data_IF_773763612739
#
_entry.id   IF_773763612739
#
_cell.length_a   1.000
_cell.length_b   1.000
_cell.length_c   1.000
_cell.angle_alpha   90.00
_cell.angle_beta   90.00
_cell.angle_gamma   90.00
#
_symmetry.space_group_name_H-M   'P 1'
#
loop_
_entity.id
_entity.type
_entity.pdbx_description
1 polymer ?
#
# COMPACT_ATOMS: atom_id res chain seq x y z
N UNK A 1 -1.63 -5.83 25.60
CA UNK A 1 0.02 -5.30 24.94
C UNK A 1 0.51 -6.17 25.51
N UNK A 2 0.68 -7.31 25.95
CA UNK A 2 1.32 -8.62 26.02
C UNK A 2 1.93 -9.35 24.25
N UNK A 3 0.18 -9.19 23.49
CA UNK A 3 0.60 -9.95 22.14
C UNK A 3 0.95 -9.11 21.23
N UNK A 4 1.19 -7.93 21.21
CA UNK A 4 1.99 -6.77 20.30
C UNK A 4 3.52 -7.10 20.69
N UNK A 5 3.60 -7.46 21.55
CA UNK A 5 5.26 -8.11 21.84
C UNK A 5 5.97 -8.62 20.61
N UNK A 6 5.21 -9.86 20.01
CA UNK A 6 5.88 -10.57 18.72
C UNK A 6 6.17 -9.45 17.42
N UNK A 7 4.81 -8.95 17.12
CA UNK A 7 4.90 -8.10 16.31
C UNK A 7 5.84 -6.74 16.38
N UNK A 8 5.98 -6.66 17.54
CA UNK A 8 7.46 -5.28 18.03
C UNK A 8 8.76 -5.98 17.65
N UNK A 9 8.97 -6.82 17.92
CA UNK A 9 10.46 -7.83 17.93
C UNK A 9 10.74 -7.69 16.27
N UNK A 10 9.66 -8.25 15.54
CA UNK A 10 9.72 -8.10 13.94
C UNK A 10 9.94 -6.77 13.48
N UNK A 11 9.30 -5.68 13.90
CA UNK A 11 10.04 -4.34 13.90
C UNK A 11 11.24 -3.91 13.94
N UNK A 12 11.53 -4.15 14.95
CA UNK A 12 12.99 -3.67 15.50
C UNK A 12 13.87 -4.80 14.21
N UNK A 13 13.63 -5.80 14.06
CA UNK A 13 14.66 -7.18 13.22
C UNK A 13 14.69 -6.27 11.93
N UNK A 14 13.42 -5.81 10.90
CA UNK A 14 13.36 -5.88 9.76
C UNK A 14 12.77 -4.44 8.99
N UNK A 15 11.86 -3.80 10.01
CA UNK A 15 11.82 -2.57 9.60
C UNK A 15 12.30 -0.98 10.05
N UNK A 16 13.16 -1.63 11.21
CA UNK A 16 14.11 -0.52 11.14
C UNK A 16 13.59 0.04 12.73
N UNK A 17 14.71 0.99 13.68
CA UNK A 17 14.94 1.32 14.64
C UNK A 17 13.69 2.70 14.68
N UNK A 18 14.01 3.48 14.04
CA UNK A 18 12.54 4.41 13.78
C UNK A 18 11.53 3.94 13.98
N UNK A 19 11.27 3.23 12.69
CA UNK A 19 9.69 3.08 12.64
C UNK A 19 9.11 2.24 13.72
N UNK A 20 10.05 1.84 14.14
CA UNK A 20 9.55 0.66 15.60
C UNK A 20 9.35 1.32 16.39
N UNK A 21 10.04 2.43 17.04
CA UNK A 21 9.93 3.54 18.17
C UNK A 21 8.45 4.57 18.07
N UNK A 22 8.66 4.71 16.90
CA UNK A 22 7.19 5.67 16.97
C UNK A 22 5.78 4.67 16.13
N UNK A 23 6.09 3.61 16.01
CA UNK A 23 4.90 2.76 16.13
C UNK A 23 4.61 2.60 17.84
N UNK A 24 5.78 2.29 18.65
CA UNK A 24 5.49 1.87 20.33
C UNK A 24 4.79 3.46 20.45
N UNK A 25 5.36 4.90 20.43
CA UNK A 25 4.95 5.29 20.70
C UNK A 25 2.88 5.74 20.25
N UNK A 26 2.74 5.11 19.03
CA UNK A 26 1.50 5.53 18.93
C UNK A 26 0.51 4.59 19.36
N UNK A 27 1.10 3.39 19.27
CA UNK A 27 0.35 2.03 19.92
C UNK A 27 -0.12 2.86 21.60
N UNK A 28 0.87 3.42 22.45
CA UNK A 28 1.43 4.17 23.52
C UNK A 28 -0.53 5.31 23.52
N UNK A 29 0.08 6.18 22.64
CA UNK A 29 -0.82 7.14 23.08
C UNK A 29 -1.95 6.67 22.48
N UNK A 30 -2.23 5.89 21.30
CA UNK A 30 -3.49 5.57 20.94
C UNK A 30 -4.58 4.67 22.44
N UNK A 31 -3.55 3.79 23.01
CA UNK A 31 -3.77 3.54 24.50
C UNK A 31 -4.65 4.34 25.32
N UNK A 32 -3.99 5.30 25.43
CA UNK A 32 -4.19 6.63 26.63
C UNK A 32 -5.62 7.61 26.21
N UNK A 33 -5.55 7.55 24.90
CA UNK A 33 -7.17 8.48 24.36
C UNK A 33 -8.03 7.58 23.80
N UNK A 34 -8.25 6.00 23.72
CA UNK A 34 -9.13 5.26 24.28
C UNK A 34 -9.82 5.29 25.15
N UNK A 35 -8.98 5.25 26.46
CA UNK A 35 -9.36 4.67 27.72
C UNK A 35 -10.14 6.37 28.59
N UNK A 36 -9.34 7.64 27.79
CA UNK A 36 -9.42 8.83 27.96
C UNK A 36 -10.82 9.76 27.76
N UNK A 37 -10.92 9.05 26.07
CA UNK A 37 -11.71 9.71 25.42
C UNK A 37 -13.61 9.11 26.08
N UNK A 38 -14.49 10.13 26.38
CA UNK A 38 -15.97 9.17 26.28
C UNK A 38 -16.13 8.96 25.30
N UNK A 39 -16.61 7.57 25.42
CA UNK A 39 -17.51 7.09 24.34
C UNK A 39 -18.86 7.44 23.99
N UNK A 40 -18.87 8.68 22.67
CA UNK A 40 -20.10 9.16 22.00
C UNK A 40 -20.68 8.07 20.86
N UNK A 41 -22.12 7.61 21.17
CA UNK A 41 -22.70 6.87 20.38
C UNK A 41 -23.70 7.56 19.76
N UNK A 42 -22.89 7.62 18.03
CA UNK A 42 -23.80 8.25 17.04
C UNK A 42 -25.19 7.56 16.28
N UNK A 43 -24.93 6.21 16.71
CA UNK A 43 -25.60 5.52 15.95
C UNK A 43 -25.76 4.10 16.80
N UNK A 44 -26.91 3.24 17.09
CA UNK A 44 -26.87 2.00 17.60
C UNK A 44 -26.84 0.91 16.10
N UNK A 45 -26.95 1.49 15.48
CA UNK A 45 -27.21 0.20 14.40
C UNK A 45 -25.75 -0.34 14.18
N UNK A 46 -25.72 -1.47 14.14
CA UNK A 46 -24.17 -2.00 14.61
C UNK A 46 -23.72 -2.31 12.92
N UNK A 47 -24.70 -2.67 11.78
CA UNK A 47 -24.20 -2.54 10.42
C UNK A 47 -23.57 -1.15 10.01
N UNK A 48 -23.99 -0.35 10.43
CA UNK A 48 -23.68 1.10 10.26
C UNK A 48 -22.01 1.32 10.87
N UNK A 49 -22.55 1.16 12.00
CA UNK A 49 -21.01 1.33 12.99
C UNK A 49 -19.77 0.44 12.53
N UNK A 50 -20.16 -0.92 11.88
CA UNK A 50 -19.20 -1.75 11.09
C UNK A 50 -18.53 -1.25 9.65
N UNK A 51 -19.52 -0.86 9.21
CA UNK A 51 -18.95 -0.02 7.85
C UNK A 51 -18.18 1.37 8.03
N UNK A 52 -19.19 1.82 8.49
CA UNK A 52 -18.46 3.29 8.68
C UNK A 52 -17.00 3.45 9.51
N UNK A 53 -17.33 2.78 10.91
CA UNK A 53 -15.88 2.81 11.60
C UNK A 53 -15.06 1.68 10.97
N UNK A 54 -15.38 0.79 10.24
CA UNK A 54 -14.03 -0.13 9.41
C UNK A 54 -13.50 1.37 8.63
N UNK A 55 -14.36 2.07 7.53
CA UNK A 55 -13.52 3.10 7.07
C UNK A 55 -12.90 3.82 8.16
N UNK A 56 -13.15 4.48 8.69
CA UNK A 56 -12.51 5.50 9.44
C UNK A 56 -11.05 4.90 9.97
N UNK A 57 -11.37 3.83 10.36
CA UNK A 57 -10.07 3.01 11.07
C UNK A 57 -9.27 3.02 10.34
N UNK A 58 -9.52 1.91 8.73
CA UNK A 58 -8.80 1.90 7.55
C UNK A 58 -8.06 3.10 7.25
N UNK A 59 -9.01 4.25 6.89
CA UNK A 59 -7.86 5.71 7.20
C UNK A 59 -7.12 6.16 7.95
N UNK A 60 -7.64 5.64 9.02
CA UNK A 60 -6.25 6.32 10.51
C UNK A 60 -5.43 5.64 10.41
N UNK A 61 -5.25 4.08 9.96
CA UNK A 61 -4.65 3.13 10.03
C UNK A 61 -3.05 3.67 8.63
N UNK A 62 -4.11 3.87 7.47
CA UNK A 62 -3.10 4.26 6.25
C UNK A 62 -2.29 5.90 6.77
N UNK A 63 -3.26 6.80 7.14
CA UNK A 63 -2.15 8.11 7.77
C UNK A 63 -0.57 7.75 8.79
N UNK A 64 -1.21 6.78 9.66
CA UNK A 64 -0.23 6.42 10.47
C UNK A 64 1.07 6.20 9.37
N UNK A 65 0.80 4.89 8.27
CA UNK A 65 1.50 3.96 7.27
C UNK A 65 2.35 4.82 6.60
N UNK A 66 1.67 5.90 6.35
CA UNK A 66 2.13 6.91 5.41
C UNK A 66 3.58 7.83 6.19
N UNK A 67 2.95 8.15 7.41
CA UNK A 67 3.77 9.24 8.26
C UNK A 67 5.26 8.01 8.68
N UNK A 68 4.97 6.78 8.66
CA UNK A 68 6.29 5.51 8.64
C UNK A 68 5.61 5.07 10.53
N UNK A 69 4.95 4.86 10.75
CA UNK A 69 4.45 4.30 11.97
C UNK A 69 3.45 3.09 11.53
N UNK A 70 2.89 2.85 12.68
CA UNK A 70 1.90 1.43 13.07
C UNK A 70 0.88 1.49 14.44
N UNK A 71 -0.18 1.30 13.92
CA UNK A 71 -0.96 1.31 15.29
C UNK A 71 -0.87 -0.03 15.80
N UNK A 72 -0.17 -0.96 15.17
CA UNK A 72 0.40 -2.08 16.06
C UNK A 72 -0.43 -3.85 15.36
N UNK A 73 -0.28 -4.26 16.09
CA UNK A 73 -0.94 -5.99 15.69
C UNK A 73 -0.41 -6.70 14.27
N UNK A 74 -1.55 -7.16 13.74
CA UNK A 74 -0.92 -7.37 12.20
C UNK A 74 -1.00 -6.88 11.26
N UNK A 75 -0.97 -5.33 11.47
CA UNK A 75 -0.03 -4.10 10.51
C UNK A 75 1.29 -4.58 10.30
N UNK A 76 2.16 -4.60 11.28
CA UNK A 76 3.55 -5.09 11.32
C UNK A 76 4.04 -6.41 10.41
N UNK A 77 3.20 -7.20 10.16
CA UNK A 77 3.57 -8.25 9.97
C UNK A 77 2.90 -8.38 7.92
N UNK A 78 2.42 -7.34 7.69
CA UNK A 78 1.72 -6.78 6.70
C UNK A 78 2.69 -5.92 5.99
N UNK A 79 3.26 -5.38 6.34
CA UNK A 79 4.40 -4.09 6.25
C UNK A 79 5.67 -4.67 6.15
N UNK A 80 6.00 -5.84 6.77
CA UNK A 80 7.29 -6.40 7.06
C UNK A 80 7.19 -7.65 5.44
N UNK A 81 6.11 -8.21 5.47
CA UNK A 81 6.13 -9.09 4.01
C UNK A 81 5.84 -8.34 2.55
N UNK A 82 4.90 -7.19 3.03
CA UNK A 82 5.37 -6.02 1.65
C UNK A 82 6.25 -5.69 1.29
N UNK A 83 7.27 -4.74 2.32
CA UNK A 83 8.28 -4.59 2.48
C UNK A 83 9.31 -5.36 2.00
N UNK A 84 9.72 -7.36 2.30
CA UNK A 84 10.68 -7.69 1.91
C UNK A 84 10.27 -8.70 0.70
N UNK A 85 8.77 -9.19 0.02
CA UNK A 85 8.56 -9.95 -0.54
C UNK A 85 8.10 -8.92 -1.77
N UNK A 86 7.87 -7.80 -1.32
CA UNK A 86 6.82 -6.80 -2.83
C UNK A 86 5.72 -7.16 -2.68
N UNK A 87 4.80 -8.07 -2.10
CA UNK A 87 3.40 -8.72 -2.12
C UNK A 87 2.81 -7.97 -1.20
N UNK A 88 1.01 -7.77 -1.60
CA UNK A 88 0.01 -7.42 -0.97
C UNK A 88 -0.34 -8.49 -0.13
N UNK A 89 0.25 -8.43 1.46
CA UNK A 89 0.02 -8.46 2.37
C UNK A 89 -1.65 -8.71 2.85
N UNK A 90 -1.73 -7.64 2.53
CA UNK A 90 -2.72 -6.83 3.34
C UNK A 90 -4.20 -8.29 3.15
N UNK A 91 -4.40 -8.61 2.06
CA UNK A 91 -5.44 -9.92 1.57
C UNK A 91 -5.41 -11.44 2.23
N UNK A 92 -4.12 -11.04 2.54
CA UNK A 92 -3.58 -12.79 3.37
C UNK A 92 -3.96 -12.79 4.91
N UNK A 93 -3.28 -11.12 5.42
CA UNK A 93 -3.96 -10.71 6.88
C UNK A 93 -5.35 -10.62 7.19
N UNK A 94 -6.28 -9.66 6.14
CA UNK A 94 -7.53 -10.18 6.08
C UNK A 94 -7.99 -11.65 6.13
N UNK A 95 -7.74 -12.42 5.52
CA UNK A 95 -8.23 -14.12 5.78
C UNK A 95 -7.79 -14.54 6.83
N UNK A 96 -6.55 -14.48 7.20
CA UNK A 96 -6.14 -14.96 8.38
C UNK A 96 -7.39 -14.44 9.37
N UNK A 97 -7.71 -12.88 9.79
CA UNK A 97 -8.64 -12.30 10.95
C UNK A 97 -9.58 -13.14 10.16
N UNK A 98 -10.37 -13.25 8.95
CA UNK A 98 -11.98 -13.38 8.83
C UNK A 98 -11.45 -15.20 9.46
N UNK A 99 -10.83 -15.86 9.05
CA UNK A 99 -10.44 -17.30 9.98
C UNK A 99 -10.52 -17.52 11.86
N UNK A 100 -10.00 -16.52 12.29
CA UNK A 100 -10.16 -16.13 13.51
C UNK A 100 -10.96 -15.54 14.07
N UNK A 101 -12.46 -14.52 13.46
CA UNK A 101 -13.36 -13.90 13.39
C UNK A 101 -14.69 -15.24 13.51
N UNK A 102 -14.44 -15.98 12.10
CA UNK A 102 -15.12 -17.61 12.47
C UNK A 102 -15.25 -17.96 13.62
N UNK A 103 -13.65 -18.69 13.68
CA UNK A 103 -13.81 -19.45 15.46
C UNK A 103 -14.24 -18.66 16.01
N UNK A 104 -14.13 -17.45 16.61
CA UNK A 104 -14.75 -16.80 16.99
C UNK A 104 -16.18 -16.40 17.57
N UNK A 105 -16.71 -16.57 16.19
CA UNK A 105 -18.39 -16.65 16.05
C UNK A 105 -19.07 -17.81 16.28
N UNK A 106 -18.41 -19.26 16.48
CA UNK A 106 -18.61 -20.82 16.86
C UNK A 106 -18.88 -20.46 18.19
N UNK A 107 -17.93 -19.69 18.93
CA UNK A 107 -17.72 -19.68 20.32
C UNK A 107 -18.55 -18.63 20.90
N UNK A 108 -18.87 -17.35 20.13
CA UNK A 108 -19.22 -16.06 21.30
C UNK A 108 -20.19 -15.71 20.58
N UNK A 109 -21.00 -16.45 19.08
CA UNK A 109 -21.97 -15.84 18.60
C UNK A 109 -21.62 -15.22 17.13
N UNK A 110 -22.44 -15.66 16.14
CA UNK A 110 -22.40 -15.41 14.56
C UNK A 110 -22.27 -13.83 14.50
N UNK A 111 -23.21 -13.17 14.99
CA UNK A 111 -23.71 -11.96 14.75
C UNK A 111 -23.02 -11.05 15.27
N UNK A 112 -21.88 -10.97 15.92
CA UNK A 112 -21.12 -10.27 16.44
C UNK A 112 -19.77 -10.41 15.46
N UNK A 113 -19.51 -11.56 15.27
CA UNK A 113 -17.82 -12.17 14.24
C UNK A 113 -18.49 -11.99 12.81
N UNK A 114 -19.53 -11.98 12.23
CA UNK A 114 -20.20 -10.78 10.79
C UNK A 114 -19.63 -9.54 10.78
N UNK A 115 -20.49 -9.02 11.70
CA UNK A 115 -20.10 -7.43 11.82
C UNK A 115 -18.66 -7.17 11.75
N UNK A 116 -17.73 -7.85 12.54
CA UNK A 116 -16.57 -7.54 13.11
C UNK A 116 -15.76 -8.24 11.30
N UNK A 117 -16.05 -8.52 10.53
CA UNK A 117 -15.22 -9.38 9.42
C UNK A 117 -16.21 -8.57 8.63
N UNK A 118 -17.23 -7.48 8.33
CA UNK A 118 -17.17 -6.27 7.68
C UNK A 118 -16.43 -5.45 7.91
N UNK A 119 -16.19 -4.72 9.60
CA UNK A 119 -15.20 -3.69 9.57
C UNK A 119 -14.08 -3.87 9.52
N UNK A 120 -13.73 -5.38 9.57
CA UNK A 120 -12.29 -5.72 8.94
C UNK A 120 -12.28 -5.72 7.40
N UNK A 121 -13.34 -6.31 6.63
CA UNK A 121 -13.16 -5.82 5.07
C UNK A 121 -13.09 -5.01 4.61
N UNK A 122 -13.93 -3.39 5.15
CA UNK A 122 -13.83 -2.20 5.07
C UNK A 122 -12.38 -1.87 5.07
N UNK A 123 -12.05 -1.37 6.75
CA UNK A 123 -10.98 -1.25 7.05
C UNK A 123 -9.22 -1.10 5.90
N UNK A 124 -9.41 -2.99 5.82
CA UNK A 124 -8.44 -3.36 5.03
C UNK A 124 -8.23 -2.84 3.15
N UNK A 125 -9.70 -2.82 2.83
CA UNK A 125 -10.06 -1.82 1.60
C UNK A 125 -9.48 -0.77 1.61
N UNK A 126 -10.12 0.54 2.68
CA UNK A 126 -9.44 1.31 2.85
C UNK A 126 -8.03 1.36 2.86
N UNK A 127 -7.10 1.14 3.52
CA UNK A 127 -6.11 0.68 3.24
C UNK A 127 -5.27 0.15 1.94
N UNK A 128 -5.71 -0.89 1.17
CA UNK A 128 -5.36 -1.41 0.53
C UNK A 128 -5.00 -0.18 -0.96
N UNK A 129 -6.57 0.60 -0.95
CA UNK A 129 -7.29 1.85 -2.15
C UNK A 129 -5.81 3.13 -1.79
N UNK A 130 -5.73 3.36 -0.55
CA UNK A 130 -4.93 4.41 -0.02
C UNK A 130 -3.29 3.81 0.25
N UNK A 131 -2.84 3.26 0.70
CA UNK A 131 -1.28 2.76 1.05
C UNK A 131 -1.15 2.04 -0.23
N UNK A 132 -0.23 2.50 -0.55
CA UNK A 132 0.19 2.32 -2.46
C UNK A 132 1.88 2.24 -2.29
N UNK A 133 2.94 2.89 -0.79
CA UNK A 133 4.04 2.78 -0.92
C UNK A 133 4.89 1.43 -1.50
N UNK A 134 4.77 0.50 -1.06
CA UNK A 134 5.63 -0.71 -1.61
C UNK A 134 4.80 -1.31 -2.99
N UNK A 135 3.85 -0.97 -3.54
CA UNK A 135 3.34 -1.43 -4.86
C UNK A 135 4.59 -1.25 -5.88
N UNK A 136 5.11 -1.79 -6.64
CA UNK A 136 5.94 -1.80 -7.74
C UNK A 136 5.77 -1.96 -8.49
N UNK A 137 5.89 -0.73 -9.90
CA UNK A 137 5.19 -1.20 -11.52
C UNK A 137 5.53 -1.37 -12.46
N UNK A 138 5.70 -1.97 -13.42
CA UNK A 138 6.71 -2.59 -14.13
C UNK A 138 6.44 -1.51 -15.51
N UNK A 139 7.25 -1.09 -15.74
CA UNK A 139 6.78 0.01 -16.72
C UNK A 139 7.69 -0.43 -18.28
N UNK A 140 6.77 -0.48 -19.13
CA UNK A 140 6.98 -1.17 -20.71
C UNK A 140 6.74 0.16 -22.19
N UNK A 141 8.01 0.83 -22.68
CA UNK A 141 7.67 2.15 -23.29
C UNK A 141 8.37 1.20 -24.64
N UNK A 142 7.80 0.85 -25.50
CA UNK A 142 8.32 0.92 -26.80
C UNK A 142 8.48 2.85 -27.43
N UNK A 143 9.77 3.10 -27.85
CA UNK A 143 10.22 4.34 -28.56
C UNK A 143 11.28 4.08 -29.31
N UNK A 144 11.10 4.99 -30.78
CA UNK A 144 12.59 4.96 -31.46
C UNK A 144 13.46 6.10 -30.70
N UNK A 145 12.84 6.67 -29.67
CA UNK A 145 13.87 7.80 -28.47
C UNK A 145 14.10 7.19 -27.29
N UNK A 146 14.68 5.69 -27.07
CA UNK A 146 14.61 5.28 -26.30
C UNK A 146 16.05 5.43 -25.15
N UNK A 147 16.93 6.45 -25.70
CA UNK A 147 18.01 7.02 -25.11
C UNK A 147 17.47 8.09 -24.29
N UNK A 148 16.46 9.16 -24.53
CA UNK A 148 16.27 10.27 -24.28
C UNK A 148 15.36 9.96 -23.20
N UNK A 149 14.18 8.72 -23.42
CA UNK A 149 13.30 8.15 -22.40
C UNK A 149 14.53 7.65 -21.18
N UNK A 150 15.46 7.23 -21.79
CA UNK A 150 16.28 6.20 -20.69
C UNK A 150 16.72 7.28 -19.47
N UNK A 151 17.39 8.32 -19.83
CA UNK A 151 17.73 9.23 -19.38
C UNK A 151 16.90 10.70 -18.38
N UNK A 152 15.51 10.47 -19.18
CA UNK A 152 14.66 10.96 -18.78
C UNK A 152 14.10 10.35 -17.05
N UNK A 153 14.06 8.98 -17.14
CA UNK A 153 13.32 8.10 -16.35
C UNK A 153 14.33 8.34 -15.26
N UNK A 154 15.70 7.85 -15.16
CA UNK A 154 16.56 7.81 -14.50
C UNK A 154 16.77 9.61 -14.04
N UNK A 155 16.86 10.11 -14.17
CA UNK A 155 17.15 11.62 -13.50
C UNK A 155 15.83 12.15 -12.70
N UNK A 156 14.61 11.57 -13.22
CA UNK A 156 13.38 11.65 -12.87
C UNK A 156 12.82 11.21 -11.66
N UNK A 157 13.48 9.60 -11.73
CA UNK A 157 13.30 8.88 -11.03
C UNK A 157 14.04 8.15 -9.63
N UNK A 158 15.44 8.38 -10.30
CA UNK A 158 16.31 7.58 -9.76
C UNK A 158 16.74 5.97 -9.65
N UNK A 159 15.79 5.64 -10.86
CA UNK A 159 15.62 3.94 -11.13
C UNK A 159 16.39 3.67 -12.76
N UNK A 160 16.66 2.78 -12.34
CA UNK A 160 17.56 1.99 -13.58
C UNK A 160 16.65 1.19 -14.49
N UNK A 161 16.21 1.21 -15.99
CA UNK A 161 15.78 0.39 -16.91
C UNK A 161 16.96 0.15 -17.98
N UNK A 162 16.66 -1.51 -18.13
CA UNK A 162 16.44 -2.49 -19.04
C UNK A 162 16.36 -2.00 -20.48
N UNK A 163 17.29 -1.99 -21.18
CA UNK A 163 17.19 -1.85 -22.67
C UNK A 163 17.04 -2.89 -23.57
N UNK A 164 16.03 -3.64 -24.18
CA UNK A 164 15.56 -4.61 -25.06
C UNK A 164 15.75 -3.94 -26.84
N UNK A 165 16.27 -4.39 -27.45
CA UNK A 165 16.04 -4.28 -28.93
C UNK A 165 15.33 -5.73 -29.40
N UNK A 166 14.61 -4.92 -30.34
CA UNK A 166 13.57 -5.84 -31.07
C UNK A 166 13.11 -5.31 -32.18
N UNK A 167 12.40 -5.99 -33.52
CA UNK A 167 12.00 -5.29 -34.69
C UNK A 167 10.37 -5.50 -34.35
N UNK A 168 9.89 -4.07 -35.01
CA UNK A 168 8.37 -4.14 -35.27
C UNK A 168 7.90 -4.92 -36.25
N UNK A 169 7.06 -6.10 -35.61
CA UNK A 169 6.69 -6.63 -36.60
C UNK A 169 5.68 -6.39 -37.76
N UNK A 170 5.17 -5.33 -37.85
CA UNK A 170 4.53 -3.99 -38.89
C UNK A 170 5.46 -3.80 -39.97
N UNK A 171 5.90 -2.76 -39.56
CA UNK A 171 6.88 -1.73 -40.36
C UNK A 171 8.34 -1.87 -40.15
N UNK A 172 8.83 -3.52 -39.88
CA UNK A 172 9.65 -4.16 -39.64
C UNK A 172 11.21 -3.27 -39.32
N UNK A 173 11.03 -1.99 -38.56
CA UNK A 173 11.95 -1.28 -37.80
C UNK A 173 12.36 -1.05 -36.70
N UNK A 174 13.54 -1.27 -36.54
CA UNK A 174 14.03 -1.48 -34.93
C UNK A 174 13.07 -0.94 -34.37
N UNK A 175 12.97 -1.70 -32.94
CA UNK A 175 11.96 -0.58 -31.70
C UNK A 175 13.48 -0.99 -30.66
N UNK A 176 13.28 -0.52 -29.51
CA UNK A 176 13.68 -0.45 -28.68
C UNK A 176 12.46 -0.38 -27.15
N UNK A 177 12.60 -1.51 -27.00
CA UNK A 177 11.83 -1.57 -25.69
C UNK A 177 12.42 -1.34 -24.32
N UNK A 178 11.93 -0.66 -23.75
CA UNK A 178 12.56 0.17 -22.08
C UNK A 178 11.94 -0.52 -21.02
N UNK A 179 12.37 -1.42 -20.28
CA UNK A 179 12.00 -2.02 -19.38
C UNK A 179 12.53 -0.90 -17.84
N UNK A 180 11.61 -1.19 -17.22
CA UNK A 180 11.77 -0.37 -15.74
C UNK A 180 10.66 -1.09 -15.07
N UNK A 181 11.37 -1.10 -13.49
CA UNK A 181 10.62 -1.32 -12.56
C UNK A 181 10.70 -0.42 -11.49
N UNK A 182 9.34 0.50 -11.42
CA UNK A 182 9.35 1.90 -10.44
C UNK A 182 8.35 1.52 -9.45
N UNK A 183 8.66 3.02 -8.35
CA UNK A 183 7.77 3.22 -7.12
C UNK A 183 6.09 3.65 -8.28
N UNK A 184 4.95 3.76 -7.38
CA UNK A 184 4.19 4.68 -7.79
C UNK A 184 4.20 5.74 -7.69
N UNK A 185 4.92 6.59 -7.18
CA UNK A 185 5.11 7.96 -6.92
C UNK A 185 6.10 8.46 -8.08
N UNK A 186 7.08 7.54 -8.56
CA UNK A 186 7.89 7.83 -9.75
C UNK A 186 7.24 7.66 -10.81
N UNK A 187 5.79 6.63 -11.11
CA UNK A 187 5.60 6.29 -12.21
C UNK A 187 4.82 7.99 -12.61
N UNK A 188 4.03 8.23 -11.69
CA UNK A 188 3.41 9.84 -12.07
C UNK A 188 4.18 10.96 -12.01
N UNK A 189 5.44 11.01 -12.02
CA UNK A 189 6.61 11.63 -12.68
C UNK A 189 6.74 11.45 -14.19
N UNK A 190 7.49 9.69 -14.46
CA UNK A 190 7.11 9.23 -15.60
C UNK A 190 6.72 9.59 -16.73
N UNK A 191 5.39 9.17 -16.70
CA UNK A 191 3.85 9.05 -16.92
C UNK A 191 4.04 11.08 -17.94
N UNK A 192 3.74 12.05 -16.67
CA UNK A 192 4.08 12.95 -17.13
C UNK A 192 4.59 13.66 -18.04
N UNK A 193 6.53 12.75 -17.61
CA UNK A 193 6.88 13.54 -19.05
C UNK A 193 7.15 13.08 -20.27
N UNK A 194 6.69 11.61 -19.85
CA UNK A 194 6.19 11.11 -21.34
C UNK A 194 5.44 11.37 -22.40
N UNK A 195 4.13 12.34 -21.61
CA UNK A 195 3.05 12.56 -22.06
C UNK A 195 3.17 14.00 -22.58
N UNK A 196 3.89 15.04 -22.06
CA UNK A 196 4.58 16.09 -22.19
C UNK A 196 5.35 16.22 -23.79
N UNK A 197 6.52 15.19 -24.00
CA UNK A 197 7.34 15.14 -24.78
C UNK A 197 6.36 14.51 -26.22
N UNK A 198 5.89 13.71 -26.01
CA UNK A 198 4.84 12.93 -27.28
C UNK A 198 4.10 14.05 -27.58
N UNK A 199 3.59 15.37 -27.03
CA UNK A 199 3.04 16.49 -27.65
C UNK A 199 3.64 17.30 -28.60
N UNK A 200 5.06 17.61 -28.12
CA UNK A 200 5.97 18.54 -28.84
C UNK A 200 6.55 17.74 -30.11
N UNK A 201 6.45 16.45 -30.27
CA UNK A 201 6.51 16.21 -30.95
C UNK A 201 5.82 15.67 -32.14
N UNK A 202 4.14 16.11 -31.68
CA UNK A 202 3.33 16.14 -32.60
C UNK A 202 3.04 17.27 -33.17
N UNK A 203 3.70 18.45 -32.72
CA UNK A 203 3.68 19.87 -33.43
C UNK A 203 4.79 20.27 -34.88
N UNK A 204 5.92 19.47 -34.50
CA UNK A 204 6.74 19.77 -35.67
C UNK A 204 6.40 19.49 -37.02
N UNK A 205 5.37 18.39 -36.82
CA UNK A 205 5.16 17.79 -38.32
C UNK A 205 3.50 18.68 -38.71
N UNK A 206 3.65 19.90 -39.27
CA UNK A 206 3.27 20.31 -40.56
C UNK A 206 3.63 21.14 -41.19
#
# INVERSE_FOLDING_TARGET
>A
MVLNIFPIYIGFRFLGKKFTWYSILTIFLSSIFVDLLPAYVFTQDVLLISVFGGLLNGFAICLCLNVGTTTGGTDFISIYLSSQKGIDAWNYILLGNVIILAIAGALFGWSIALYSIIYQFCSTQVIQMLYKRYKKETLFIISDKSNEIYHAIRETTNHDATLFQGIGCYEEKEKTLIYSVINTEAKRQSVSYTHLRAHETSQDIV
#
